data_IF_991616259910
#
_entry.id   IF_991616259910
#
_cell.length_a   1.000
_cell.length_b   1.000
_cell.length_c   1.000
_cell.angle_alpha   90.00
_cell.angle_beta   90.00
_cell.angle_gamma   90.00
#
_symmetry.space_group_name_H-M   'P 1'
#
loop_
_entity.id
_entity.type
_entity.pdbx_description
1 polymer ?
#
# COMPACT_ATOMS: atom_id res chain seq x y z
N UNK A 1 -5.52 19.95 40.19
CA UNK A 1 -5.34 18.84 40.13
C UNK A 1 -5.06 18.20 38.68
N UNK A 2 -4.16 17.53 37.79
CA UNK A 2 -4.53 17.58 36.34
C UNK A 2 -4.76 15.65 36.11
N UNK A 3 -5.36 15.53 35.36
CA UNK A 3 -5.76 14.29 35.33
C UNK A 3 -4.81 13.62 34.70
N UNK A 4 -4.04 12.71 34.94
CA UNK A 4 -3.17 12.03 33.95
C UNK A 4 -3.34 10.83 33.47
N UNK A 5 -4.27 10.55 32.34
CA UNK A 5 -4.62 9.81 31.28
C UNK A 5 -3.34 9.06 30.75
N UNK A 6 -2.60 7.74 31.08
CA UNK A 6 -1.41 7.67 29.98
C UNK A 6 -1.84 7.20 29.01
N UNK A 7 -0.77 7.69 28.17
CA UNK A 7 -1.17 7.63 26.79
C UNK A 7 -1.26 6.18 25.81
N UNK A 8 -1.00 5.19 26.97
CA UNK A 8 -1.33 3.87 26.60
C UNK A 8 -2.83 2.93 26.54
N UNK A 9 -3.41 3.85 26.88
CA UNK A 9 -4.70 3.59 26.56
C UNK A 9 -5.76 4.26 25.75
N UNK A 10 -5.44 5.32 25.30
CA UNK A 10 -5.77 6.20 23.68
C UNK A 10 -5.30 5.31 22.74
N UNK A 11 -4.32 5.08 22.96
CA UNK A 11 -3.96 4.07 21.37
C UNK A 11 -4.82 2.86 21.08
N UNK A 12 -4.86 2.14 22.11
CA UNK A 12 -5.87 1.13 22.22
C UNK A 12 -7.25 0.88 21.57
N UNK A 13 -7.89 2.09 21.72
CA UNK A 13 -9.07 2.47 21.89
C UNK A 13 -9.32 3.04 20.39
N UNK A 14 -8.46 3.84 19.72
CA UNK A 14 -8.28 4.30 18.59
C UNK A 14 -8.08 3.20 17.51
N UNK A 15 -6.92 2.12 17.69
CA UNK A 15 -6.71 1.01 16.99
C UNK A 15 -8.61 0.26 16.45
N UNK A 16 -8.83 0.08 17.63
CA UNK A 16 -10.63 -0.86 17.85
C UNK A 16 -11.49 0.15 16.85
N UNK A 17 -11.62 1.06 17.11
CA UNK A 17 -12.10 2.03 16.48
C UNK A 17 -11.87 2.57 15.04
N UNK A 18 -10.44 2.29 14.61
CA UNK A 18 -10.10 2.66 13.36
C UNK A 18 -10.69 1.48 12.43
N UNK A 19 -10.56 0.27 13.00
CA UNK A 19 -10.50 -1.02 12.10
C UNK A 19 -12.25 -1.02 11.52
N UNK A 20 -12.83 -0.24 11.89
CA UNK A 20 -14.31 -0.89 11.53
C UNK A 20 -15.08 -0.08 10.14
N UNK A 21 -13.64 1.09 9.45
CA UNK A 21 -14.32 2.01 8.27
C UNK A 21 -13.37 1.49 7.47
N UNK A 22 -12.12 1.47 7.14
CA UNK A 22 -11.41 1.15 5.85
C UNK A 22 -11.34 0.61 5.11
N UNK A 23 -12.51 1.11 4.01
CA UNK A 23 -13.12 0.36 2.66
C UNK A 23 -11.68 1.17 2.16
N UNK A 24 -10.72 0.85 1.97
CA UNK A 24 -9.94 0.80 0.60
C UNK A 24 -9.25 2.55 0.76
N UNK A 25 -7.79 2.51 1.65
CA UNK A 25 -7.00 3.38 1.56
C UNK A 25 -5.45 2.90 1.84
N UNK A 26 -5.48 2.28 0.38
CA UNK A 26 -4.25 2.68 -0.29
C UNK A 26 -2.78 2.34 0.83
N UNK A 27 -2.74 0.98 0.86
CA UNK A 27 -1.27 0.08 0.37
C UNK A 27 0.09 0.42 -0.33
N UNK A 28 -0.86 1.15 -1.14
CA UNK A 28 0.09 1.87 -2.13
C UNK A 28 0.61 3.01 -2.07
N UNK A 29 0.28 4.43 -1.00
CA UNK A 29 0.22 5.03 -0.32
C UNK A 29 1.25 4.64 0.93
N UNK A 30 0.40 4.09 2.08
CA UNK A 30 1.27 3.37 2.62
C UNK A 30 2.33 2.91 2.49
N UNK A 31 2.89 2.35 1.35
CA UNK A 31 4.20 1.32 1.35
C UNK A 31 5.26 2.50 0.44
N UNK A 32 4.60 3.50 -0.24
CA UNK A 32 5.26 4.48 -1.19
C UNK A 32 6.00 5.39 -0.36
N UNK A 33 5.30 5.94 1.36
CA UNK A 33 5.82 7.07 1.67
C UNK A 33 6.48 6.41 2.82
N UNK A 34 7.00 5.27 3.28
CA UNK A 34 7.32 4.77 4.55
C UNK A 34 8.96 4.47 4.01
N UNK A 35 9.09 4.14 3.28
CA UNK A 35 10.53 4.10 2.57
C UNK A 35 11.70 4.93 3.34
N UNK A 36 11.96 6.55 3.23
CA UNK A 36 12.59 7.39 4.11
C UNK A 36 12.68 7.83 5.30
N UNK A 37 11.98 6.81 6.34
CA UNK A 37 12.46 7.21 7.32
C UNK A 37 12.02 6.11 8.55
N UNK A 38 13.14 5.26 8.43
CA UNK A 38 12.68 4.19 9.74
C UNK A 38 13.72 3.85 10.07
N UNK A 39 13.97 4.40 11.24
CA UNK A 39 15.51 4.03 12.59
C UNK A 39 15.42 2.37 12.77
N UNK A 40 16.90 2.16 12.80
CA UNK A 40 16.98 0.69 12.73
C UNK A 40 17.25 -0.07 14.08
N UNK A 41 16.30 -0.19 14.92
CA UNK A 41 16.11 -1.03 16.47
C UNK A 41 15.22 -1.98 16.64
N UNK A 42 14.97 -2.82 15.24
CA UNK A 42 14.36 -3.85 16.01
C UNK A 42 14.06 -5.03 14.61
N UNK A 43 13.53 -6.03 15.39
CA UNK A 43 13.15 -7.14 14.46
C UNK A 43 11.76 -7.40 14.52
N UNK A 44 10.98 -6.14 13.69
CA UNK A 44 9.69 -6.21 13.64
C UNK A 44 8.94 -7.02 12.58
N UNK A 45 7.96 -7.38 12.97
CA UNK A 45 6.90 -8.05 11.96
C UNK A 45 6.60 -7.41 10.57
N UNK A 46 6.34 -6.02 11.13
CA UNK A 46 6.25 -5.23 10.58
C UNK A 46 7.27 -4.69 8.92
N UNK A 47 8.69 -5.27 9.27
CA UNK A 47 9.90 -4.77 8.57
C UNK A 47 10.02 -6.36 7.70
N UNK A 48 9.56 -8.11 7.94
CA UNK A 48 9.20 -8.45 6.91
C UNK A 48 8.47 -8.57 6.27
N UNK A 49 7.10 -7.73 6.40
CA UNK A 49 5.61 -7.08 5.79
C UNK A 49 6.90 -6.50 4.73
N UNK A 50 6.78 -5.58 4.99
CA UNK A 50 7.43 -4.47 4.10
C UNK A 50 7.95 -4.69 3.13
N UNK A 51 9.79 -5.71 3.70
CA UNK A 51 10.47 -6.27 2.56
C UNK A 51 9.61 -7.13 1.55
N UNK A 52 9.31 -8.27 1.97
CA UNK A 52 8.12 -9.10 1.14
C UNK A 52 6.96 -8.00 0.26
N UNK A 53 6.65 -7.07 0.64
CA UNK A 53 5.56 -6.42 -0.42
C UNK A 53 6.67 -5.30 -1.11
N UNK A 54 7.86 -5.06 -1.20
CA UNK A 54 8.80 -4.08 -1.58
C UNK A 54 9.35 -4.92 -2.74
N UNK A 55 9.03 -6.65 -2.54
CA UNK A 55 9.56 -7.65 -3.91
C UNK A 55 8.14 -7.81 -4.66
N UNK A 56 7.41 -7.92 -4.02
CA UNK A 56 5.92 -8.68 -4.69
C UNK A 56 5.22 -7.22 -5.57
N UNK A 57 5.66 -6.00 -5.31
CA UNK A 57 5.10 -4.90 -6.05
C UNK A 57 5.68 -4.74 -7.62
N UNK A 58 7.26 -4.83 -7.58
CA UNK A 58 7.40 -5.19 -9.14
C UNK A 58 7.28 -6.08 -9.87
N UNK A 59 7.26 -7.37 -9.10
CA UNK A 59 6.15 -8.62 -10.10
C UNK A 59 4.99 -8.27 -10.69
N UNK A 60 3.91 -7.87 -9.53
CA UNK A 60 3.02 -7.33 -9.97
C UNK A 60 2.60 -6.56 -11.06
N UNK A 61 3.42 -5.50 -11.16
CA UNK A 61 3.50 -4.17 -11.92
C UNK A 61 4.17 -5.03 -13.27
N UNK A 62 4.57 -5.76 -13.51
CA UNK A 62 5.58 -6.50 -14.79
C UNK A 62 4.19 -7.22 -15.32
N UNK A 63 3.57 -8.03 -14.13
CA UNK A 63 2.99 -9.14 -15.17
C UNK A 63 1.69 -9.02 -14.96
N UNK A 64 0.69 -8.35 -13.97
CA UNK A 64 -0.38 -8.40 -13.76
C UNK A 64 -1.02 -7.62 -14.30
N UNK A 65 -0.28 -5.97 -14.50
CA UNK A 65 -0.76 -4.97 -15.18
C UNK A 65 -0.62 -4.64 -17.06
N UNK A 66 -1.47 -4.62 -17.68
CA UNK A 66 -1.20 -4.08 -19.31
C UNK A 66 -0.03 -2.78 -19.13
N UNK A 67 0.46 -3.04 -20.08
CA UNK A 67 1.62 -1.77 -19.95
C UNK A 67 0.56 -0.36 -20.61
N UNK A 68 -0.69 -0.42 -20.77
CA UNK A 68 -1.20 1.02 -20.61
C UNK A 68 -1.72 1.13 -19.10
N UNK A 69 -2.33 0.06 -18.51
CA UNK A 69 -2.55 0.47 -17.05
C UNK A 69 -0.87 1.03 -16.21
N UNK A 70 -0.02 0.03 -16.36
CA UNK A 70 1.55 0.03 -16.06
C UNK A 70 2.15 2.22 -16.49
N UNK A 71 1.63 2.08 -17.88
CA UNK A 71 2.36 3.91 -18.25
C UNK A 71 1.07 4.79 -17.34
N UNK A 72 0.18 4.37 -17.00
CA UNK A 72 -0.61 5.46 -16.59
C UNK A 72 -0.32 5.21 -15.46
N UNK A 73 0.07 4.63 -14.37
CA UNK A 73 0.21 4.60 -13.28
C UNK A 73 1.73 5.09 -12.68
N UNK A 74 2.70 4.79 -14.19
CA UNK A 74 4.15 5.29 -13.25
C UNK A 74 3.74 6.90 -13.71
N UNK A 75 2.68 7.61 -14.53
CA UNK A 75 2.95 8.86 -14.65
C UNK A 75 2.26 9.41 -13.82
N UNK A 76 1.31 8.99 -13.42
CA UNK A 76 0.20 9.37 -12.03
C UNK A 76 1.67 9.67 -10.87
N UNK A 77 1.86 7.95 -10.47
CA UNK A 77 2.49 8.33 -9.01
C UNK A 77 3.73 8.60 -8.80
N UNK A 78 4.99 8.11 -10.20
CA UNK A 78 6.44 8.80 -10.04
C UNK A 78 6.31 9.76 -10.74
N UNK A 79 5.77 10.38 -11.79
CA UNK A 79 6.07 11.34 -12.60
C UNK A 79 5.04 12.57 -12.10
N UNK A 80 4.04 12.18 -11.31
CA UNK A 80 3.62 13.30 -10.44
C UNK A 80 2.06 13.91 -11.69
N UNK A 81 2.46 13.19 -12.80
CA UNK A 81 1.06 13.91 -13.52
C UNK A 81 0.02 14.36 -12.93
N UNK A 82 -0.78 14.84 -13.58
CA UNK A 82 -2.70 14.84 -13.28
C UNK A 82 -2.48 14.18 -14.47
N UNK A 83 -3.98 13.76 -14.21
CA UNK A 83 -4.74 12.43 -15.32
C UNK A 83 -4.98 13.67 -16.74
N UNK A 84 -5.00 14.70 -16.59
CA UNK A 84 -5.45 15.69 -17.76
C UNK A 84 -3.86 15.99 -18.99
N UNK A 85 -3.02 15.71 -18.09
CA UNK A 85 -1.41 16.43 -18.28
C UNK A 85 -1.20 14.92 -18.88
N UNK A 86 -1.64 13.46 -18.95
CA UNK A 86 -1.33 12.46 -18.65
C UNK A 86 -1.98 11.47 -20.08
N UNK A 87 -3.62 12.13 -20.08
CA UNK A 87 -4.70 12.08 -21.27
C UNK A 87 -4.07 13.33 -22.62
N UNK A 88 -3.64 14.18 -22.02
CA UNK A 88 -3.05 14.78 -23.55
C UNK A 88 -1.81 13.85 -24.19
N UNK A 89 -0.61 13.32 -23.20
CA UNK A 89 0.56 12.97 -23.75
C UNK A 89 -0.24 11.68 -24.26
N UNK A 90 -0.98 10.51 -23.80
CA UNK A 90 -1.20 9.88 -24.05
C UNK A 90 -2.39 9.31 -25.46
N UNK A 91 -2.11 10.80 -25.73
CA UNK A 91 -3.79 10.76 -26.48
C UNK A 91 -4.95 9.95 -26.25
N UNK A 92 -5.34 10.23 -25.05
CA UNK A 92 -6.48 9.50 -24.51
C UNK A 92 -7.46 10.76 -23.69
N UNK A 93 -8.61 10.16 -23.92
CA UNK A 93 -9.60 10.81 -22.88
C UNK A 93 -9.20 10.43 -21.47
N UNK A 94 -9.39 11.72 -20.78
CA UNK A 94 -9.36 11.43 -19.30
C UNK A 94 -10.06 10.67 -18.76
N UNK A 95 -11.34 10.14 -19.08
CA UNK A 95 -12.41 9.52 -18.51
C UNK A 95 -11.53 7.86 -18.66
N UNK A 96 -10.70 8.00 -19.70
CA UNK A 96 -10.03 6.57 -19.64
C UNK A 96 -8.92 6.54 -19.27
N UNK A 97 -8.27 7.57 -18.74
CA UNK A 97 -6.99 7.45 -17.93
C UNK A 97 -7.37 7.07 -16.66
N UNK A 98 -8.29 7.86 -16.26
CA UNK A 98 -8.44 7.72 -14.64
C UNK A 98 -9.19 6.20 -14.56
N UNK A 99 -10.07 5.23 -15.52
CA UNK A 99 -9.86 3.60 -15.48
C UNK A 99 -8.94 3.28 -15.90
N UNK A 100 -7.77 3.78 -16.40
CA UNK A 100 -6.81 2.59 -16.29
C UNK A 100 -6.58 2.51 -14.81
N UNK A 101 -5.77 4.12 -14.50
CA UNK A 101 -5.46 3.90 -13.10
C UNK A 101 -5.92 3.72 -11.84
N UNK A 102 -7.33 3.72 -11.97
CA UNK A 102 -8.35 2.93 -10.94
C UNK A 102 -7.82 1.53 -11.42
N UNK A 103 -7.90 0.86 -12.07
CA UNK A 103 -8.14 -0.45 -12.47
C UNK A 103 -6.58 -0.97 -12.27
N UNK A 104 -5.92 0.16 -12.57
CA UNK A 104 -4.42 -0.66 -12.38
C UNK A 104 -4.02 -0.90 -10.77
N UNK A 105 -4.63 0.21 -10.24
CA UNK A 105 -4.76 0.46 -8.19
C UNK A 105 -5.60 -0.62 -8.14
N UNK A 106 -6.35 -1.68 -8.39
CA UNK A 106 -7.14 -2.10 -8.44
C UNK A 106 -6.41 -3.69 -8.17
N UNK A 107 -5.93 -4.02 -9.45
CA UNK A 107 -5.24 -5.05 -9.65
C UNK A 107 -3.63 -5.04 -8.21
N UNK A 108 -2.99 -4.02 -8.03
CA UNK A 108 -1.85 -4.56 -7.43
C UNK A 108 -2.50 -4.30 -5.95
N UNK A 109 -3.51 -3.52 -5.57
CA UNK A 109 -4.18 -3.90 -3.99
C UNK A 109 -4.12 -5.15 -3.97
N UNK A 110 -5.14 -5.51 -4.81
CA UNK A 110 -5.69 -7.20 -5.00
C UNK A 110 -4.61 -7.94 -5.06
N UNK A 111 -3.60 -8.24 -5.11
CA UNK A 111 -2.50 -9.13 -5.37
C UNK A 111 -1.23 -8.70 -3.92
N UNK A 112 -1.08 -7.36 -3.46
CA UNK A 112 -0.55 -7.18 -2.15
C UNK A 112 -1.62 -7.42 -1.13
N UNK A 113 -3.08 -7.45 -1.32
CA UNK A 113 -3.58 -8.12 0.18
C UNK A 113 -3.74 -9.41 0.42
N UNK A 114 -3.01 -10.10 -0.76
CA UNK A 114 -3.43 -11.50 -0.87
C UNK A 114 -1.54 -12.04 -0.54
N UNK A 115 -0.63 -11.14 -1.03
CA UNK A 115 1.06 -11.47 -0.15
C UNK A 115 0.62 -11.57 1.33
N UNK A 116 0.19 -10.24 1.43
CA UNK A 116 0.30 -9.80 2.98
C UNK A 116 -0.45 -10.51 3.87
N UNK A 117 -1.74 -11.09 3.44
CA UNK A 117 -1.99 -12.20 4.49
C UNK A 117 -1.28 -13.83 4.18
N UNK A 118 -0.55 -14.06 3.39
CA UNK A 118 0.02 -14.96 3.24
C UNK A 118 1.54 -14.99 4.43
N UNK A 119 2.13 -13.98 3.98
CA UNK A 119 3.19 -13.47 4.86
C UNK A 119 3.23 -13.23 6.65
N UNK A 120 2.01 -12.57 6.79
CA UNK A 120 1.40 -12.96 7.99
C UNK A 120 1.14 -14.19 8.67
N UNK A 121 0.16 -15.16 7.91
CA UNK A 121 0.22 -16.40 8.62
C UNK A 121 1.58 -17.02 8.49
N UNK A 122 2.33 -17.11 7.75
CA UNK A 122 3.37 -17.70 7.96
C UNK A 122 4.14 -17.20 8.92
N UNK A 123 4.54 -15.77 9.63
CA UNK A 123 5.06 -15.16 10.44
C UNK A 123 4.34 -15.85 11.53
N UNK A 124 2.99 -15.81 11.97
CA UNK A 124 2.32 -16.26 12.74
C UNK A 124 2.31 -18.00 13.45
N UNK A 125 2.61 -18.55 12.04
CA UNK A 125 2.55 -19.58 12.29
C UNK A 125 4.03 -20.31 12.90
N UNK A 126 5.29 -19.63 12.04
CA UNK A 126 6.58 -19.66 12.75
C UNK A 126 6.95 -19.29 14.33
N UNK A 127 6.17 -18.35 14.54
CA UNK A 127 6.51 -17.89 16.18
C UNK A 127 5.31 -18.47 17.19
N UNK A 128 4.71 -19.65 16.40
CA UNK A 128 4.10 -20.85 17.08
C UNK A 128 4.76 -22.37 17.37
N UNK A 129 6.15 -22.39 16.44
CA UNK A 129 7.14 -23.40 16.41
C UNK A 129 8.14 -23.07 17.24
N UNK A 130 8.20 -21.91 18.17
CA UNK A 130 9.38 -21.54 18.64
C UNK A 130 9.16 -21.10 20.17
#
# INVERSE_FOLDING_TARGET
MIWHASAKELVHCCLATMMRRKKMIDFVEEYMTDINNYEDNGFDEQRILIKAMSKVLPMIIKNELTERQNLCLRMFYVFGKSQVEIARELKLSQPTVSRHIKSAKDIVNKFLSYSFYSVKQANEQWLKME
#
